data_IF_258093598745
#
_entry.id   IF_258093598745
#
_cell.length_a   1.000
_cell.length_b   1.000
_cell.length_c   1.000
_cell.angle_alpha   90.00
_cell.angle_beta   90.00
_cell.angle_gamma   90.00
#
_symmetry.space_group_name_H-M   'P 1'
#
loop_
_entity.id
_entity.type
_entity.pdbx_description
1 polymer ?
#
# COMPACT_ATOMS: atom_id res chain seq x y z
N UNK A 1 32.34 1.56 37.65
CA UNK A 1 33.66 1.48 38.27
C UNK A 1 34.90 2.38 37.53
N UNK A 2 35.97 2.16 37.77
CA UNK A 2 36.78 3.36 37.26
C UNK A 2 37.45 3.16 35.66
N UNK A 3 37.08 2.03 34.99
CA UNK A 3 37.25 2.33 33.75
C UNK A 3 35.68 2.83 32.88
N UNK A 4 35.10 2.48 33.24
CA UNK A 4 34.29 3.27 33.19
C UNK A 4 33.75 4.73 33.03
N UNK A 5 33.87 5.28 34.31
CA UNK A 5 34.53 6.84 34.29
C UNK A 5 35.66 7.56 33.23
N UNK A 6 36.51 6.30 33.16
CA UNK A 6 37.90 6.85 32.45
C UNK A 6 36.98 6.52 30.86
N UNK A 7 35.94 5.85 30.81
CA UNK A 7 35.74 5.69 29.11
C UNK A 7 34.53 7.14 28.82
N UNK A 8 34.06 7.81 29.78
CA UNK A 8 33.19 8.99 30.40
C UNK A 8 33.75 9.91 29.74
N UNK A 9 35.25 10.20 30.52
CA UNK A 9 36.21 11.02 30.52
C UNK A 9 36.98 11.56 29.10
N UNK A 10 36.59 10.26 28.30
CA UNK A 10 37.59 9.77 27.44
C UNK A 10 36.86 10.59 25.89
N UNK A 11 35.36 10.12 26.22
CA UNK A 11 34.39 11.19 25.47
C UNK A 11 34.19 11.95 25.30
N UNK A 12 34.07 12.79 26.34
CA UNK A 12 34.57 14.53 26.59
C UNK A 12 35.58 15.18 25.83
N UNK A 13 36.69 14.15 26.01
CA UNK A 13 37.84 15.03 25.19
C UNK A 13 37.86 15.69 23.87
N UNK A 14 37.39 14.43 23.50
CA UNK A 14 36.41 14.71 21.82
C UNK A 14 35.63 14.36 21.09
N UNK A 15 35.21 15.58 22.21
CA UNK A 15 33.33 15.90 21.37
C UNK A 15 33.36 15.70 19.99
N UNK A 16 33.65 16.12 19.16
CA UNK A 16 33.85 16.48 17.38
C UNK A 16 33.66 15.07 17.17
N UNK A 17 34.46 14.02 17.32
CA UNK A 17 34.91 12.94 17.06
C UNK A 17 33.62 12.24 17.56
N UNK A 18 33.32 11.85 19.08
CA UNK A 18 32.25 11.71 19.18
C UNK A 18 30.91 11.87 18.73
N UNK A 19 30.83 12.96 18.00
CA UNK A 19 29.46 13.38 17.59
C UNK A 19 29.38 13.10 16.58
N UNK A 20 30.15 12.90 15.15
CA UNK A 20 30.41 12.64 13.92
C UNK A 20 30.46 11.00 14.31
N UNK A 21 30.41 9.62 15.12
CA UNK A 21 30.69 8.51 15.08
C UNK A 21 28.95 8.26 15.70
N UNK A 22 28.41 8.73 16.66
CA UNK A 22 27.49 9.04 17.28
C UNK A 22 25.86 8.95 15.98
N UNK A 23 26.74 10.52 15.11
CA UNK A 23 25.60 11.13 14.33
C UNK A 23 25.36 9.96 12.95
N UNK A 24 26.66 9.02 12.81
CA UNK A 24 26.23 8.10 11.54
C UNK A 24 25.21 7.05 12.16
N UNK A 25 25.47 6.62 13.55
CA UNK A 25 24.42 5.35 13.92
C UNK A 25 23.04 6.13 13.77
N UNK A 26 22.76 7.42 14.64
CA UNK A 26 21.61 8.50 14.73
C UNK A 26 20.75 8.54 13.62
N UNK A 27 21.55 8.55 12.55
CA UNK A 27 20.98 9.06 10.97
C UNK A 27 20.31 7.11 10.45
N UNK A 28 21.07 6.37 10.86
CA UNK A 28 20.79 5.00 10.40
C UNK A 28 19.82 4.58 10.87
N UNK A 29 19.68 4.78 12.17
CA UNK A 29 18.37 4.28 13.19
C UNK A 29 17.03 5.48 13.06
N UNK A 30 17.58 6.62 12.73
CA UNK A 30 16.40 7.54 12.60
C UNK A 30 15.76 7.20 11.21
N UNK A 31 16.09 6.41 10.64
CA UNK A 31 15.26 5.99 9.63
C UNK A 31 14.78 4.78 9.54
N UNK A 32 15.62 3.87 9.96
CA UNK A 32 14.92 2.59 10.27
C UNK A 32 13.50 2.70 11.35
N UNK A 33 13.82 3.64 12.16
CA UNK A 33 12.59 3.78 13.19
C UNK A 33 11.28 4.58 12.16
N UNK A 34 11.78 5.25 11.49
CA UNK A 34 10.72 6.07 10.37
C UNK A 34 10.14 4.79 9.45
N UNK A 35 10.57 4.65 9.20
CA UNK A 35 10.51 3.37 8.45
C UNK A 35 9.48 2.32 8.81
N UNK A 36 9.69 1.63 10.13
CA UNK A 36 9.13 0.96 11.14
C UNK A 36 7.69 1.26 10.67
N UNK A 37 8.06 2.88 11.67
CA UNK A 37 6.20 3.58 12.06
C UNK A 37 5.66 3.59 10.42
N UNK A 38 5.90 3.96 9.63
CA UNK A 38 5.47 4.49 7.91
C UNK A 38 4.71 2.70 7.68
N UNK A 39 5.64 1.93 8.04
CA UNK A 39 5.31 0.41 7.76
C UNK A 39 3.92 0.38 8.39
N UNK A 40 3.93 0.12 9.37
CA UNK A 40 2.92 -0.28 10.71
C UNK A 40 1.84 0.95 9.82
N UNK A 41 2.08 1.92 9.86
CA UNK A 41 0.57 3.15 9.64
C UNK A 41 0.36 2.53 8.34
N UNK A 42 0.90 2.20 7.08
CA UNK A 42 0.46 1.70 5.82
C UNK A 42 -0.37 0.62 5.71
N UNK A 43 -0.08 -0.60 7.03
CA UNK A 43 -0.48 -1.41 6.96
C UNK A 43 -1.91 -1.25 7.92
N UNK A 44 -2.11 -0.86 8.75
CA UNK A 44 -3.54 -0.58 9.16
C UNK A 44 -3.97 0.38 8.39
N UNK A 45 -3.91 1.48 7.60
CA UNK A 45 -4.39 2.27 6.64
C UNK A 45 -5.15 0.99 5.74
N UNK A 46 -4.50 0.36 5.38
CA UNK A 46 -5.01 -0.98 4.17
C UNK A 46 -5.50 -1.44 4.63
N UNK A 47 -5.54 -1.94 5.90
CA UNK A 47 -6.54 -2.81 6.29
C UNK A 47 -8.09 -2.41 6.82
N UNK A 48 -7.77 -0.79 7.21
CA UNK A 48 -9.19 -0.21 7.39
C UNK A 48 -9.79 0.35 6.18
N UNK A 49 -9.19 0.39 5.08
CA UNK A 49 -9.40 0.58 3.51
C UNK A 49 -10.05 -0.27 3.64
N UNK A 50 -9.94 -1.60 3.07
CA UNK A 50 -10.52 -2.70 2.32
C UNK A 50 -12.03 -3.05 3.33
N UNK A 51 -11.56 -2.44 5.13
CA UNK A 51 -12.77 -3.28 5.45
C UNK A 51 -13.80 -1.94 5.57
N UNK A 52 -13.53 -0.95 5.23
CA UNK A 52 -14.89 0.32 5.70
C UNK A 52 -15.22 0.47 4.06
N UNK A 53 -14.79 0.33 3.05
CA UNK A 53 -14.86 0.41 1.73
C UNK A 53 -15.09 -0.99 0.26
N UNK A 54 -14.76 -2.16 0.98
CA UNK A 54 -15.36 -3.47 0.43
C UNK A 54 -16.24 -3.97 1.30
N UNK A 55 -17.29 -3.63 1.07
CA UNK A 55 -18.76 -4.25 1.69
C UNK A 55 -18.98 -5.98 1.72
N UNK A 56 -18.70 -6.30 0.57
CA UNK A 56 -18.67 -7.40 -0.06
C UNK A 56 -18.11 -8.76 0.39
N UNK A 57 -17.99 -10.01 0.66
CA UNK A 57 -17.79 -11.33 1.34
C UNK A 57 -16.80 -11.76 0.63
N UNK A 58 -17.03 -11.34 -0.55
CA UNK A 58 -16.20 -12.18 -2.16
C UNK A 58 -15.62 -10.93 -2.95
N UNK A 59 -14.65 -11.02 -3.82
CA UNK A 59 -14.41 -10.47 -4.73
C UNK A 59 -13.65 -11.53 -4.95
N UNK A 60 -14.54 -11.72 -6.70
CA UNK A 60 -13.80 -12.30 -8.17
C UNK A 60 -12.64 -11.10 -8.85
N UNK A 61 -11.05 -11.59 -9.49
CA UNK A 61 -10.57 -10.32 -10.39
C UNK A 61 -9.72 -11.33 -11.39
N UNK A 62 -9.82 -10.74 -12.15
CA UNK A 62 -8.36 -11.37 -13.15
C UNK A 62 -7.08 -11.48 -12.06
N UNK A 63 -6.28 -12.31 -12.55
CA UNK A 63 -5.04 -12.28 -11.71
C UNK A 63 -3.97 -11.28 -12.34
N UNK A 64 -4.52 -10.81 -13.90
CA UNK A 64 -3.30 -9.52 -14.15
C UNK A 64 -4.56 -8.83 -14.75
N UNK A 65 -4.32 -7.54 -14.59
CA UNK A 65 -5.17 -6.60 -14.80
C UNK A 65 -5.30 -6.54 -16.67
N UNK A 66 -4.00 -6.52 -16.78
CA UNK A 66 -3.49 -5.98 -18.22
C UNK A 66 -2.74 -7.34 -19.07
N UNK A 67 -3.22 -8.47 -18.40
CA UNK A 67 -2.77 -9.87 -19.06
C UNK A 67 -3.44 -10.74 -19.33
N UNK A 68 -4.66 -10.47 -18.65
CA UNK A 68 -5.48 -11.37 -18.44
C UNK A 68 -6.88 -11.06 -19.27
N UNK A 69 -7.60 -11.58 -20.11
CA UNK A 69 -8.87 -11.15 -20.92
C UNK A 69 -9.93 -10.84 -20.16
N UNK A 70 -10.14 -10.99 -18.83
CA UNK A 70 -11.12 -10.68 -17.70
C UNK A 70 -11.60 -11.92 -17.54
N UNK A 71 -13.07 -11.74 -16.70
CA UNK A 71 -13.29 -12.73 -16.17
C UNK A 71 -14.70 -13.84 -17.36
N UNK A 72 -14.30 -14.83 -17.46
CA UNK A 72 -15.52 -14.94 -18.93
C UNK A 72 -17.11 -14.57 -17.73
N UNK A 73 -17.72 -14.30 -18.50
CA UNK A 73 -19.23 -14.16 -18.31
C UNK A 73 -20.30 -15.88 -17.19
N UNK A 74 -19.61 -17.10 -18.41
CA UNK A 74 -19.81 -17.78 -17.49
C UNK A 74 -19.93 -17.83 -15.96
N UNK A 75 -18.87 -17.39 -15.66
CA UNK A 75 -18.47 -17.09 -14.33
C UNK A 75 -19.74 -16.51 -13.37
N UNK A 76 -20.00 -15.68 -13.30
CA UNK A 76 -20.74 -14.74 -12.83
C UNK A 76 -22.42 -15.58 -13.07
N UNK A 77 -22.49 -15.94 -14.28
CA UNK A 77 -23.63 -16.82 -14.09
C UNK A 77 -24.16 -18.25 -13.23
N UNK A 78 -22.93 -18.93 -13.51
CA UNK A 78 -22.73 -20.08 -12.45
C UNK A 78 -22.55 -19.58 -10.83
N UNK A 79 -22.06 -18.58 -10.85
CA UNK A 79 -22.50 -18.27 -9.26
C UNK A 79 -23.90 -17.29 -8.62
N UNK A 80 -24.49 -17.06 -9.86
CA UNK A 80 -25.89 -16.60 -9.63
C UNK A 80 -26.75 -18.08 -9.05
N UNK A 81 -26.20 -18.69 -9.66
CA UNK A 81 -27.35 -20.15 -9.77
C UNK A 81 -26.98 -20.73 -8.35
N UNK A 82 -26.06 -20.09 -7.40
CA UNK A 82 -25.71 -20.89 -6.47
C UNK A 82 -27.19 -20.23 -5.50
N UNK A 83 -27.31 -21.06 -4.51
CA UNK A 83 -28.43 -20.80 -3.11
C UNK A 83 -27.69 -20.21 -2.34
N UNK A 84 -26.18 -20.22 -1.88
CA UNK A 84 -25.34 -19.81 -1.28
C UNK A 84 -25.05 -18.31 -1.27
N UNK A 85 -25.24 -17.50 -2.78
CA UNK A 85 -24.81 -16.28 -3.32
C UNK A 85 -26.15 -15.41 -3.18
N UNK A 86 -26.24 -14.53 -2.21
CA UNK A 86 -27.41 -13.73 -1.92
C UNK A 86 -27.65 -12.10 -2.85
N UNK A 87 -26.05 -12.04 -3.30
CA UNK A 87 -26.23 -10.81 -4.12
C UNK A 87 -25.21 -10.87 -4.88
N UNK A 88 -25.24 -10.17 -5.87
CA UNK A 88 -23.62 -10.13 -6.68
C UNK A 88 -24.04 -9.30 -7.96
N UNK A 89 -22.32 -8.49 -8.18
CA UNK A 89 -22.32 -7.22 -8.73
C UNK A 89 -21.17 -7.60 -9.95
N UNK A 90 -21.54 -7.33 -10.96
CA UNK A 90 -20.78 -7.21 -12.11
C UNK A 90 -20.56 -6.34 -12.34
N UNK A 91 -18.75 -5.78 -12.68
CA UNK A 91 -18.21 -5.15 -13.43
C UNK A 91 -17.41 -5.01 -14.70
N UNK A 92 -17.94 -4.26 -15.28
CA UNK A 92 -17.14 -4.30 -17.03
C UNK A 92 -16.59 -2.66 -17.13
N UNK A 93 -15.42 -2.89 -17.93
CA UNK A 93 -14.67 -1.45 -18.59
C UNK A 93 -14.49 -1.87 -20.06
N UNK A 94 -14.63 -0.87 -20.51
CA UNK A 94 -14.25 -0.61 -22.02
C UNK A 94 -13.76 0.81 -22.49
N UNK A 95 -12.56 0.86 -23.32
CA UNK A 95 -12.14 2.13 -23.61
C UNK A 95 -12.96 2.63 -24.71
N UNK A 96 -13.31 3.98 -24.68
CA UNK A 96 -13.85 4.95 -25.16
C UNK A 96 -13.23 6.46 -25.54
N UNK A 97 -13.45 7.07 -26.82
CA UNK A 97 -13.10 7.77 -26.59
C UNK A 97 -13.61 9.52 -25.89
N UNK A 98 -12.91 10.11 -25.13
CA UNK A 98 -13.53 11.65 -24.42
C UNK A 98 -12.56 12.37 -24.86
N UNK A 99 -13.21 13.62 -25.54
CA UNK A 99 -12.47 14.87 -25.54
C UNK A 99 -10.89 14.48 -26.75
N UNK A 100 -11.38 14.17 -27.50
CA UNK A 100 -10.16 13.07 -28.37
C UNK A 100 -9.07 12.37 -27.93
N UNK A 101 -9.46 11.77 -26.10
CA UNK A 101 -7.98 10.98 -25.71
C UNK A 101 -9.07 9.74 -25.28
N UNK A 102 -8.49 8.62 -25.17
CA UNK A 102 -9.20 7.30 -24.91
C UNK A 102 -9.19 7.46 -23.15
N UNK A 103 -10.14 6.89 -22.23
CA UNK A 103 -10.42 6.75 -20.99
C UNK A 103 -11.15 5.93 -21.01
N UNK A 104 -11.08 4.93 -20.12
CA UNK A 104 -12.04 4.28 -19.73
C UNK A 104 -13.24 3.78 -18.53
N UNK A 105 -14.32 3.42 -19.77
CA UNK A 105 -15.64 3.54 -19.20
C UNK A 105 -15.98 2.31 -18.29
N UNK A 106 -16.49 2.57 -16.97
CA UNK A 106 -17.09 1.31 -16.17
C UNK A 106 -18.84 1.18 -16.27
N UNK A 107 -18.69 0.08 -16.91
CA UNK A 107 -20.56 -0.15 -16.20
C UNK A 107 -20.53 -1.28 -15.32
N UNK A 108 -21.43 -0.99 -14.17
CA UNK A 108 -21.87 -1.47 -13.20
C UNK A 108 -23.04 -1.99 -12.72
N UNK A 109 -23.59 -3.36 -11.88
CA UNK A 109 -24.74 -3.48 -11.86
C UNK A 109 -25.41 -2.28 -10.48
N UNK A 110 -26.10 -2.33 -10.44
CA UNK A 110 -27.30 -1.39 -9.12
C UNK A 110 -26.24 -2.31 -7.47
N UNK A 111 -26.22 -3.28 -7.47
CA UNK A 111 -25.84 -4.46 -6.37
C UNK A 111 -24.60 -3.57 -5.84
N UNK A 112 -23.60 -3.12 -6.86
CA UNK A 112 -22.33 -2.30 -6.66
C UNK A 112 -22.42 -1.64 -5.42
N UNK A 113 -23.20 -0.78 -5.51
CA UNK A 113 -23.44 0.41 -4.55
C UNK A 113 -23.24 -0.07 -2.49
N UNK A 114 -24.13 -1.81 -2.62
CA UNK A 114 -24.44 -2.17 -1.47
C UNK A 114 -22.99 -2.88 -1.00
N UNK A 115 -22.48 -3.39 -2.13
CA UNK A 115 -21.07 -3.85 -2.06
C UNK A 115 -20.09 -3.27 -1.88
N UNK A 116 -19.92 -2.22 -2.77
CA UNK A 116 -18.52 -1.13 -2.06
C UNK A 116 -19.30 0.14 -1.83
N UNK A 117 -18.60 0.40 -0.53
CA UNK A 117 -18.84 2.08 -0.17
C UNK A 117 -18.61 2.78 -0.87
N UNK A 118 -19.69 4.07 -1.44
CA UNK A 118 -19.47 5.09 -2.03
C UNK A 118 -19.93 6.21 -1.21
N UNK A 119 -19.15 7.84 -1.68
CA UNK A 119 -19.57 8.24 -1.22
C UNK A 119 -20.81 9.27 -2.22
N UNK A 120 -21.87 9.58 -1.73
CA UNK A 120 -22.60 10.25 -2.70
C UNK A 120 -22.74 12.12 -2.52
N UNK A 121 -21.92 12.73 -3.16
CA UNK A 121 -21.25 14.18 -4.07
C UNK A 121 -22.79 15.10 -4.47
N UNK A 122 -23.74 14.22 -5.47
CA UNK A 122 -24.23 15.02 -5.92
C UNK A 122 -25.53 14.21 -6.76
N UNK A 123 -26.38 14.45 -7.11
CA UNK A 123 -27.62 13.81 -7.66
C UNK A 123 -27.78 12.51 -7.08
N UNK A 124 -28.73 11.81 -7.72
CA UNK A 124 -29.37 10.34 -6.59
C UNK A 124 -28.59 9.23 -7.45
N UNK A 125 -28.89 8.10 -6.85
CA UNK A 125 -28.53 6.36 -7.56
C UNK A 125 -29.50 6.16 -8.35
N UNK A 126 -30.67 6.82 -8.14
CA UNK A 126 -32.16 6.23 -8.82
C UNK A 126 -31.87 7.25 -10.30
N UNK A 127 -31.80 7.80 -10.06
CA UNK A 127 -31.39 9.17 -11.39
C UNK A 127 -30.33 8.18 -12.43
N UNK A 128 -29.41 8.08 -11.75
CA UNK A 128 -28.28 7.34 -12.25
C UNK A 128 -28.48 5.90 -12.98
N UNK A 129 -29.95 5.04 -12.98
CA UNK A 129 -30.35 4.06 -13.12
C UNK A 129 -31.29 4.40 -14.32
N UNK A 130 -31.33 5.40 -14.37
CA UNK A 130 -32.13 5.80 -16.00
C UNK A 130 -31.49 5.53 -17.19
N UNK A 131 -32.27 5.44 -18.39
CA UNK A 131 -31.23 5.17 -19.40
C UNK A 131 -30.72 6.39 -20.02
N UNK A 132 -29.67 6.43 -20.36
CA UNK A 132 -28.92 7.57 -20.93
C UNK A 132 -28.00 8.59 -19.83
N UNK A 133 -28.34 8.07 -18.56
CA UNK A 133 -27.51 8.31 -17.71
C UNK A 133 -26.10 7.93 -16.59
N UNK A 134 -25.09 8.96 -16.30
CA UNK A 134 -23.49 8.49 -16.56
C UNK A 134 -23.44 8.93 -14.91
N UNK A 135 -22.88 8.34 -14.30
CA UNK A 135 -22.00 8.65 -13.16
C UNK A 135 -20.49 9.22 -13.75
N UNK A 136 -20.23 10.44 -12.70
CA UNK A 136 -19.05 10.62 -12.65
C UNK A 136 -18.36 10.62 -11.31
N UNK A 137 -17.08 10.19 -11.55
CA UNK A 137 -16.55 10.32 -10.40
C UNK A 137 -16.11 11.70 -9.90
N UNK A 138 -16.11 12.03 -8.50
CA UNK A 138 -16.07 13.40 -7.96
C UNK A 138 -14.05 13.96 -8.41
N UNK A 139 -13.58 13.49 -8.72
CA UNK A 139 -12.02 14.15 -9.37
C UNK A 139 -12.19 14.22 -10.61
N UNK A 140 -12.89 13.53 -11.36
CA UNK A 140 -12.89 13.94 -12.43
C UNK A 140 -13.89 14.73 -13.21
N UNK A 141 -14.93 15.44 -12.34
CA UNK A 141 -15.68 16.30 -12.17
C UNK A 141 -15.26 17.42 -11.75
N UNK A 142 -14.56 17.37 -11.39
CA UNK A 142 -13.72 18.58 -10.38
C UNK A 142 -12.92 18.94 -11.65
N UNK A 143 -11.97 17.70 -11.85
CA UNK A 143 -11.34 18.34 -12.84
C UNK A 143 -11.50 19.11 -14.29
N UNK A 144 -12.62 18.47 -14.57
CA UNK A 144 -12.93 18.74 -16.05
C UNK A 144 -14.32 19.96 -15.77
N UNK A 145 -14.44 20.37 -15.02
CA UNK A 145 -15.71 21.00 -14.39
C UNK A 145 -16.81 20.75 -14.99
N UNK A 146 -17.34 19.47 -14.73
CA UNK A 146 -18.36 18.62 -15.39
C UNK A 146 -19.30 18.86 -13.69
N UNK A 147 -20.51 19.39 -14.14
CA UNK A 147 -21.82 19.69 -13.31
C UNK A 147 -23.12 18.43 -13.51
N UNK A 148 -23.81 18.54 -12.76
CA UNK A 148 -25.17 17.78 -12.70
C UNK A 148 -26.01 18.02 -13.81
N UNK A 149 -26.12 17.15 -14.20
CA UNK A 149 -26.91 17.67 -15.86
C UNK A 149 -26.39 17.87 -16.97
N UNK A 150 -24.91 18.30 -17.00
CA UNK A 150 -24.35 18.36 -18.05
C UNK A 150 -24.65 16.79 -19.19
N UNK A 151 -23.53 17.53 -20.59
CA UNK A 151 -24.13 16.65 -21.35
C UNK A 151 -22.48 16.01 -21.74
N UNK A 152 -22.29 15.12 -21.48
CA UNK A 152 -21.26 14.00 -21.52
C UNK A 152 -21.31 13.47 -22.81
N UNK A 153 -20.13 13.60 -24.16
CA UNK A 153 -20.43 13.08 -25.38
C UNK A 153 -19.13 11.66 -25.26
N UNK A 154 -19.45 10.78 -25.44
CA UNK A 154 -18.39 9.36 -25.57
C UNK A 154 -18.41 8.97 -26.91
N UNK A 155 -17.22 8.72 -27.69
CA UNK A 155 -16.93 8.08 -28.54
C UNK A 155 -17.01 6.52 -28.35
N UNK A 156 -17.87 5.72 -28.66
CA UNK A 156 -17.81 3.91 -28.31
C UNK A 156 -17.19 3.42 -29.63
N UNK A 157 -16.35 2.73 -29.05
CA UNK A 157 -15.90 1.49 -30.20
C UNK A 157 -17.78 0.80 -31.00
N UNK A 158 -17.53 0.94 -32.16
CA UNK A 158 -18.57 0.32 -32.83
C UNK A 158 -19.79 0.85 -33.02
N UNK A 159 -20.09 1.72 -32.19
CA UNK A 159 -21.23 2.28 -32.05
C UNK A 159 -21.22 3.76 -32.11
N UNK A 160 -20.14 4.44 -32.17
CA UNK A 160 -20.28 6.25 -32.48
C UNK A 160 -20.07 6.78 -31.39
N UNK A 161 -20.33 7.87 -31.71
CA UNK A 161 -20.92 8.99 -30.38
C UNK A 161 -22.18 9.37 -30.06
N UNK A 162 -21.95 9.20 -28.49
CA UNK A 162 -23.03 8.94 -27.68
C UNK A 162 -23.56 9.81 -26.71
N UNK A 163 -24.45 10.95 -26.05
CA UNK A 163 -24.46 11.17 -25.62
C UNK A 163 -25.09 11.08 -24.32
N UNK A 164 -24.70 11.47 -22.88
CA UNK A 164 -25.02 11.03 -21.87
C UNK A 164 -25.39 11.73 -20.99
N UNK A 165 -26.25 12.22 -20.12
CA UNK A 165 -26.29 12.85 -18.98
C UNK A 165 -25.93 12.81 -17.72
N UNK A 166 -25.31 13.69 -17.16
CA UNK A 166 -24.66 12.93 -15.53
C UNK A 166 -25.39 13.77 -15.11
N UNK A 167 -25.90 12.20 -14.52
CA UNK A 167 -27.02 12.03 -13.63
C UNK A 167 -26.37 11.99 -12.10
N UNK A 168 -25.51 11.75 -11.69
CA UNK A 168 -24.57 10.70 -10.47
C UNK A 168 -23.30 11.18 -10.34
N UNK A 169 -22.72 12.26 -9.00
CA UNK A 169 -21.16 12.41 -8.51
C UNK A 169 -20.95 12.01 -7.60
N UNK A 170 -20.35 11.00 -7.69
CA UNK A 170 -20.12 10.32 -6.15
C UNK A 170 -18.32 10.12 -6.53
N UNK A 171 -17.89 9.57 -5.23
CA UNK A 171 -16.42 9.14 -4.89
C UNK A 171 -16.55 7.85 -4.46
N UNK A 172 -15.72 6.86 -5.40
CA UNK A 172 -14.93 5.81 -4.57
C UNK A 172 -14.20 5.61 -3.85
N UNK A 173 -14.04 5.13 -2.68
CA UNK A 173 -13.56 5.42 -1.53
C UNK A 173 -11.85 4.77 -2.11
N UNK A 174 -11.67 3.62 -3.12
CA UNK A 174 -10.68 2.77 -3.45
C UNK A 174 -10.30 3.37 -4.75
N UNK A 175 -8.97 2.98 -5.37
CA UNK A 175 -8.96 3.20 -6.69
C UNK A 175 -9.71 2.33 -7.69
N UNK A 176 -11.01 3.10 -8.12
CA UNK A 176 -12.05 3.11 -8.93
C UNK A 176 -10.75 2.34 -10.60
N UNK A 177 -11.91 1.44 -11.08
CA UNK A 177 -11.41 1.10 -12.46
C UNK A 177 -11.75 2.02 -13.46
N UNK A 178 -12.50 3.26 -13.19
CA UNK A 178 -12.90 3.68 -14.42
C UNK A 178 -13.31 5.55 -13.95
N UNK A 179 -13.01 6.45 -15.18
CA UNK A 179 -13.67 7.81 -14.77
C UNK A 179 -15.13 8.22 -14.87
N UNK A 180 -15.88 7.31 -15.60
CA UNK A 180 -17.58 7.63 -15.87
C UNK A 180 -17.86 6.02 -15.40
N UNK A 181 -19.00 5.97 -15.19
CA UNK A 181 -20.04 4.78 -15.04
C UNK A 181 -21.12 4.84 -15.69
N UNK A 182 -21.65 3.69 -16.59
CA UNK A 182 -22.92 3.63 -16.78
C UNK A 182 -23.94 2.18 -16.07
N UNK A 183 -24.35 2.67 -16.27
CA UNK A 183 -25.69 0.92 -15.54
C UNK A 183 -25.33 -0.04 -16.53
N UNK A 184 -24.95 -1.41 -16.16
CA UNK A 184 -24.54 -2.23 -17.36
C UNK A 184 -26.04 -2.68 -17.58
N UNK A 185 -27.26 -2.84 -17.60
CA UNK A 185 -28.17 -3.23 -17.99
C UNK A 185 -28.68 -2.67 -18.72
N UNK A 186 -28.59 -1.05 -18.77
CA UNK A 186 -29.29 0.09 -19.54
C UNK A 186 -28.15 -0.07 -20.85
N UNK A 187 -27.29 -0.71 -21.46
CA UNK A 187 -26.34 -0.46 -22.11
C UNK A 187 -26.07 -1.73 -23.05
N UNK A 188 -26.71 -2.14 -24.43
CA UNK A 188 -26.75 -3.41 -24.75
C UNK A 188 -24.80 -3.33 -25.80
N UNK A 189 -24.49 -2.23 -25.67
CA UNK A 189 -22.94 -2.50 -26.20
C UNK A 189 -22.05 -2.98 -25.03
N UNK A 190 -22.29 -3.44 -23.90
CA UNK A 190 -21.64 -4.18 -23.12
C UNK A 190 -22.33 -5.01 -23.00
N UNK A 191 -23.15 -5.76 -23.25
CA UNK A 191 -24.17 -6.94 -23.29
C UNK A 191 -22.82 -8.10 -24.42
N UNK A 192 -22.47 -7.33 -25.59
CA UNK A 192 -21.68 -7.88 -26.54
C UNK A 192 -20.11 -8.43 -25.80
N UNK A 193 -19.78 -7.86 -24.45
CA UNK A 193 -18.35 -8.06 -24.29
C UNK A 193 -18.68 -9.36 -23.29
N UNK A 194 -18.16 -10.34 -23.17
CA UNK A 194 -18.15 -11.88 -22.48
C UNK A 194 -17.07 -11.87 -21.57
N UNK A 195 -16.52 -10.28 -21.14
CA UNK A 195 -15.64 -10.79 -19.96
C UNK A 195 -16.13 -9.45 -18.95
N UNK A 196 -16.33 -9.76 -18.01
CA UNK A 196 -15.98 -9.22 -16.76
C UNK A 196 -15.34 -8.82 -16.25
N UNK A 197 -14.64 -7.62 -15.31
CA UNK A 197 -13.46 -7.32 -14.96
C UNK A 197 -13.35 -7.48 -13.32
N UNK A 198 -14.57 -7.60 -12.73
CA UNK A 198 -14.39 -7.78 -11.44
C UNK A 198 -15.50 -8.15 -11.08
N UNK A 199 -16.47 -8.82 -9.94
CA UNK A 199 -17.29 -9.30 -9.37
C UNK A 199 -17.28 -9.50 -7.85
N UNK A 200 -18.24 -8.55 -7.52
CA UNK A 200 -18.13 -8.71 -5.74
C UNK A 200 -19.48 -9.24 -5.54
N UNK A 201 -19.47 -9.90 -4.53
CA UNK A 201 -20.92 -10.82 -3.74
C UNK A 201 -20.82 -10.89 -2.37
N UNK A 202 -22.12 -11.70 -2.09
CA UNK A 202 -22.22 -11.80 -0.95
C UNK A 202 -22.65 -13.19 -0.70
N UNK A 203 -23.00 -13.95 0.36
CA UNK A 203 -23.29 -15.04 0.38
C UNK A 203 -24.04 -15.19 1.78
N UNK A 204 -25.01 -16.49 1.85
CA UNK A 204 -25.78 -16.72 2.86
C UNK A 204 -24.71 -16.76 4.39
N UNK A 205 -23.65 -18.03 4.03
CA UNK A 205 -23.08 -18.19 5.23
C UNK A 205 -21.42 -17.88 4.45
N UNK A 206 -20.66 -17.36 5.64
CA UNK A 206 -19.08 -17.62 5.56
C UNK A 206 -18.25 -18.59 6.23
N UNK A 207 -18.70 -20.22 5.60
CA UNK A 207 -18.02 -21.25 6.26
C UNK A 207 -17.12 -21.65 5.48
N UNK A 208 -16.33 -22.66 5.94
CA UNK A 208 -15.55 -23.59 5.14
C UNK A 208 -15.77 -24.33 3.89
N UNK A 209 -17.43 -25.01 4.35
CA UNK A 209 -17.87 -25.59 2.98
C UNK A 209 -18.11 -24.49 1.97
N UNK A 210 -18.74 -23.35 2.19
CA UNK A 210 -19.38 -22.54 0.88
C UNK A 210 -18.06 -21.94 0.61
N UNK A 211 -16.89 -21.67 1.40
CA UNK A 211 -15.52 -20.96 0.49
C UNK A 211 -14.97 -22.06 -0.39
N UNK A 212 -14.59 -23.71 0.20
CA UNK A 212 -14.48 -24.80 -0.82
C UNK A 212 -15.40 -24.96 -2.43
N UNK A 213 -16.44 -25.01 -2.09
CA UNK A 213 -17.35 -24.87 -3.23
C UNK A 213 -17.26 -23.53 -4.31
N UNK A 214 -16.84 -22.70 -3.44
CA UNK A 214 -16.68 -21.24 -4.16
C UNK A 214 -15.18 -21.62 -5.05
N UNK A 215 -14.18 -21.62 -4.19
CA UNK A 215 -13.02 -22.28 -4.74
C UNK A 215 -12.85 -23.28 -5.97
N UNK A 216 -13.63 -24.28 -5.51
CA UNK A 216 -13.60 -25.20 -6.58
C UNK A 216 -14.24 -24.80 -7.68
N UNK A 217 -15.24 -23.71 -8.09
CA UNK A 217 -15.61 -23.29 -9.15
C UNK A 217 -15.06 -22.30 -9.98
N UNK A 218 -14.46 -21.88 -9.29
CA UNK A 218 -13.41 -20.55 -9.71
C UNK A 218 -12.03 -20.72 -9.98
N UNK A 219 -11.73 -22.34 -9.90
CA UNK A 219 -10.53 -22.89 -10.36
C UNK A 219 -10.51 -23.31 -11.62
N UNK A 220 -11.91 -23.53 -12.08
CA UNK A 220 -12.35 -23.88 -13.63
C UNK A 220 -12.05 -23.24 -14.44
N UNK A 221 -12.32 -21.31 -14.04
CA UNK A 221 -11.94 -20.29 -14.81
C UNK A 221 -10.31 -19.96 -14.80
N UNK A 222 -9.22 -20.42 -15.87
CA UNK A 222 -8.23 -20.17 -15.68
C UNK A 222 -7.47 -18.39 -15.02
N UNK A 223 -7.12 -17.76 -14.70
CA UNK A 223 -6.59 -16.54 -14.74
C UNK A 223 -7.67 -15.87 -13.92
N UNK A 224 -8.37 -16.30 -13.07
CA UNK A 224 -9.25 -15.70 -12.09
C UNK A 224 -8.73 -15.96 -10.62
N UNK A 225 -9.44 -15.00 -10.06
CA UNK A 225 -8.85 -15.46 -8.50
C UNK A 225 -10.04 -14.97 -7.40
N UNK A 226 -10.45 -15.74 -6.74
CA UNK A 226 -11.33 -15.71 -5.62
C UNK A 226 -10.38 -14.94 -4.18
N UNK A 227 -11.03 -14.06 -3.46
CA UNK A 227 -10.37 -13.41 -2.31
C UNK A 227 -11.86 -12.76 -1.21
N UNK A 228 -11.46 -13.01 0.04
CA UNK A 228 -12.58 -12.76 0.73
C UNK A 228 -11.52 -11.34 1.13
N UNK A 229 -12.13 -10.71 2.39
CA UNK A 229 -11.44 -9.67 2.90
C UNK A 229 -9.96 -9.91 3.52
N UNK A 230 -9.97 -10.81 4.14
CA UNK A 230 -8.74 -11.32 4.77
C UNK A 230 -7.68 -11.44 3.67
N UNK A 231 -7.88 -12.14 2.81
CA UNK A 231 -7.16 -12.81 1.10
C UNK A 231 -7.04 -10.85 0.63
N UNK A 232 -7.55 -10.07 0.60
CA UNK A 232 -7.31 -8.56 -0.17
C UNK A 232 -6.57 -7.76 0.83
N UNK A 233 -7.11 -7.76 2.34
CA UNK A 233 -6.16 -7.41 3.33
C UNK A 233 -4.14 -7.88 3.35
N UNK A 234 -4.29 -9.29 3.13
CA UNK A 234 -3.37 -10.07 2.92
C UNK A 234 -2.20 -9.85 1.37
N UNK A 235 -2.44 -9.03 0.71
CA UNK A 235 -2.28 -8.84 -0.97
C UNK A 235 -2.14 -7.65 -0.59
N UNK A 236 -2.79 -6.80 0.00
CA UNK A 236 -2.32 -5.24 0.30
C UNK A 236 -0.95 -5.14 1.01
N UNK A 237 -0.67 -6.14 1.99
CA UNK A 237 0.41 -6.03 2.94
C UNK A 237 1.14 -6.33 2.05
N UNK A 238 1.47 -7.59 1.42
CA UNK A 238 2.92 -8.14 0.41
C UNK A 238 2.67 -6.88 -0.32
N UNK A 239 1.86 -6.16 -1.57
CA UNK A 239 2.43 -5.35 -1.94
C UNK A 239 3.65 -3.88 -1.38
N UNK A 240 3.05 -3.99 -0.41
CA UNK A 240 3.59 -3.01 0.57
C UNK A 240 5.02 -3.64 1.55
N UNK A 241 5.26 -4.96 1.84
CA UNK A 241 6.07 -5.51 2.42
C UNK A 241 7.19 -5.32 0.95
N UNK A 242 7.01 -6.01 -0.15
CA UNK A 242 8.04 -5.44 -1.21
C UNK A 242 8.27 -4.21 -1.54
N UNK A 243 7.62 -3.23 -1.35
CA UNK A 243 8.58 -1.57 -1.41
C UNK A 243 9.23 -1.84 -0.20
N UNK A 244 9.19 -2.25 0.94
CA UNK A 244 9.74 -2.06 2.12
C UNK A 244 11.17 -2.78 2.09
N UNK A 245 10.81 -4.12 1.92
CA UNK A 245 12.12 -4.88 1.64
C UNK A 245 13.04 -4.21 0.36
N UNK A 246 13.05 -3.47 -0.61
CA UNK A 246 13.60 -2.18 -1.26
C UNK A 246 14.30 -1.28 -0.39
N UNK A 247 13.75 -0.29 0.49
CA UNK A 247 13.74 0.34 0.92
C UNK A 247 14.96 -0.25 2.81
N UNK A 248 14.27 -0.91 3.19
CA UNK A 248 15.24 -1.88 4.07
C UNK A 248 16.64 -2.49 3.65
N UNK A 249 16.64 -2.83 2.52
CA UNK A 249 18.08 -3.22 1.64
C UNK A 249 18.84 -2.06 1.60
N UNK A 250 18.10 -0.97 0.86
CA UNK A 250 19.34 0.81 0.68
C UNK A 250 19.69 1.19 2.09
N UNK A 251 18.54 1.07 3.36
CA UNK A 251 19.05 1.25 4.90
C UNK A 251 20.26 0.13 5.00
N UNK A 252 20.46 -1.02 5.12
CA UNK A 252 21.14 -2.15 5.29
C UNK A 252 22.55 -1.44 4.49
N UNK A 253 22.40 -1.00 3.58
CA UNK A 253 23.85 -0.59 2.54
C UNK A 253 24.10 0.08 3.84
N UNK A 254 23.48 1.57 3.98
CA UNK A 254 23.78 2.80 4.59
C UNK A 254 24.36 2.50 6.00
N UNK A 255 23.47 1.71 6.85
CA UNK A 255 24.24 1.14 8.09
C UNK A 255 25.02 0.21 8.41
N UNK A 256 25.93 -0.09 7.30
CA UNK A 256 27.23 -0.68 6.91
C UNK A 256 28.12 0.44 7.08
N UNK A 257 27.83 0.92 5.41
CA UNK A 257 28.65 2.62 5.13
C UNK A 257 29.09 3.22 6.74
N UNK A 258 28.48 3.09 7.65
CA UNK A 258 28.46 3.86 9.32
C UNK A 258 29.19 2.96 9.82
N UNK A 259 28.79 1.57 9.85
CA UNK A 259 29.88 0.60 10.66
C UNK A 259 31.07 1.28 10.35
N UNK A 260 31.61 0.74 8.97
CA UNK A 260 32.93 0.92 8.18
C UNK A 260 33.26 2.33 9.19
N UNK A 261 32.72 3.65 8.58
CA UNK A 261 33.17 5.19 8.88
C UNK A 261 33.52 4.59 10.64
N UNK A 262 32.13 4.76 11.62
CA UNK A 262 32.48 4.03 13.08
C UNK A 262 34.21 3.30 13.38
N UNK A 263 33.82 2.29 12.84
CA UNK A 263 35.33 1.21 12.93
C UNK A 263 36.52 1.89 12.53
N UNK A 264 36.95 3.14 11.70
CA UNK A 264 37.44 3.81 10.96
C UNK A 264 38.16 4.95 12.29
N UNK A 265 37.27 5.64 12.37
CA UNK A 265 37.31 6.29 13.30
C UNK A 265 37.99 5.74 14.93
N UNK A 266 37.26 4.70 15.61
CA UNK A 266 37.83 4.27 16.53
C UNK A 266 39.25 3.81 16.17
N UNK A 267 39.70 2.71 15.33
CA UNK A 267 40.84 2.44 14.85
C UNK A 267 41.73 3.99 14.88
N UNK A 268 41.60 4.74 14.57
CA UNK A 268 42.47 6.09 14.49
C UNK A 268 42.51 6.99 15.59
N UNK A 269 41.41 6.75 16.76
CA UNK A 269 41.46 6.97 18.03
C UNK A 269 42.28 6.44 19.11
N UNK A 270 42.26 5.12 19.04
CA UNK A 270 43.28 3.91 19.73
C UNK A 270 44.87 4.12 18.81
N UNK A 271 45.01 4.43 17.61
CA UNK A 271 46.33 4.81 17.25
C UNK A 271 47.11 5.95 17.68
N UNK A 272 46.23 7.18 17.62
CA UNK A 272 46.49 8.50 18.45
C UNK A 272 47.19 8.60 19.56
N UNK A 273 45.86 7.20 20.72
CA UNK A 273 46.59 7.27 22.14
C UNK A 273 47.52 6.24 21.83
N UNK A 274 48.30 5.61 21.28
CA UNK A 274 49.13 4.74 21.34
C UNK A 274 49.86 5.10 22.82
N UNK A 275 51.04 6.34 22.40
CA UNK A 275 51.85 6.41 23.43
C UNK A 275 50.77 6.08 25.25
N UNK A 276 49.90 7.06 25.34
CA UNK A 276 48.80 7.20 26.42
C UNK A 276 48.40 5.59 26.96
N UNK A 277 48.06 4.38 26.01
CA UNK A 277 47.96 3.07 26.04
C UNK A 277 49.52 2.68 26.44
N UNK A 278 50.47 3.09 25.94
CA UNK A 278 52.09 2.18 26.21
C UNK A 278 52.20 2.22 27.78
N UNK A 279 52.10 3.75 28.08
CA UNK A 279 52.34 4.33 29.10
C UNK A 279 51.40 3.86 30.39
N UNK A 280 49.99 3.01 30.26
CA UNK A 280 49.34 2.42 30.95
C UNK A 280 49.65 1.23 31.26
N UNK A 281 49.94 0.53 30.36
CA UNK A 281 50.93 -0.36 30.46
C UNK A 281 51.88 -0.91 31.11
N UNK A 282 52.73 0.24 31.22
CA UNK A 282 54.08 0.61 31.97
C UNK A 282 53.98 0.60 33.09
N UNK A 283 52.51 0.93 33.78
CA UNK A 283 52.19 1.09 35.20
C UNK A 283 50.89 -0.30 35.59
N UNK A 284 51.24 -1.04 34.89
CA UNK A 284 50.57 -3.02 35.14
C UNK A 284 49.31 -2.84 34.15
N UNK A 285 48.92 -2.24 33.33
CA UNK A 285 47.55 -2.34 32.83
C UNK A 285 47.09 -3.43 31.99
N UNK A 286 46.44 -4.09 32.08
CA UNK A 286 46.69 -5.34 31.30
C UNK A 286 46.01 -5.46 30.20
N UNK A 287 45.91 -5.99 28.99
CA UNK A 287 45.56 -5.41 27.30
C UNK A 287 44.05 -5.72 27.17
N UNK A 288 43.78 -6.97 27.90
CA UNK A 288 41.90 -7.21 28.16
C UNK A 288 40.94 -6.15 28.90
N UNK A 289 41.92 -5.08 30.19
CA UNK A 289 41.28 -3.93 30.47
C UNK A 289 41.58 -3.17 29.41
N UNK A 290 42.33 -2.44 28.54
CA UNK A 290 42.25 -1.56 27.44
C UNK A 290 41.25 -1.51 26.61
N UNK A 291 41.13 -3.26 26.16
CA UNK A 291 40.19 -3.85 25.45
C UNK A 291 38.82 -3.44 25.89
N UNK A 292 38.06 -3.71 26.79
CA UNK A 292 37.17 -3.36 27.59
C UNK A 292 36.51 -1.71 27.84
N UNK A 293 38.07 -0.88 27.94
CA UNK A 293 37.81 0.67 28.08
C UNK A 293 37.41 0.76 26.49
N UNK A 294 37.63 0.50 25.71
CA UNK A 294 37.52 0.69 24.16
C UNK A 294 36.24 0.70 23.77
N UNK A 295 35.78 -0.89 24.28
CA UNK A 295 34.49 -0.95 24.10
C UNK A 295 33.54 -0.29 24.94
N UNK A 296 33.39 -0.05 26.29
CA UNK A 296 32.67 0.66 27.44
C UNK A 296 32.29 2.20 26.28
N UNK A 297 33.58 2.76 26.13
CA UNK A 297 33.48 3.72 25.25
C UNK A 297 32.53 3.89 23.61
N UNK A 298 32.58 3.09 23.30
CA UNK A 298 32.10 2.86 21.90
C UNK A 298 30.62 2.44 22.47
N UNK A 299 30.33 1.64 23.17
CA UNK A 299 29.03 1.27 23.90
C UNK A 299 28.61 2.32 24.37
N UNK A 300 28.79 3.15 24.70
CA UNK A 300 28.16 4.67 25.64
C UNK A 300 27.99 5.71 24.25
N UNK A 301 28.66 5.62 23.19
CA UNK A 301 28.14 6.40 21.42
C UNK A 301 27.05 5.39 21.11
N UNK A 302 26.93 4.21 21.54
CA UNK A 302 26.46 3.44 20.58
C UNK A 302 24.89 4.14 21.11
N UNK A 303 24.65 3.91 22.31
CA UNK A 303 23.10 3.76 23.34
C UNK A 303 22.64 5.28 22.97
N UNK A 304 23.97 6.24 22.89
CA UNK A 304 23.41 7.50 22.63
C UNK A 304 22.93 7.72 21.85
N UNK A 305 23.61 7.27 20.58
CA UNK A 305 22.83 7.36 19.10
C UNK A 305 21.67 6.81 19.08
N UNK A 306 21.60 5.36 19.25
CA UNK A 306 20.56 4.53 19.75
C UNK A 306 19.20 5.64 20.22
N UNK A 307 19.46 6.21 21.30
CA UNK A 307 18.56 6.73 21.91
C UNK A 307 17.66 7.86 21.27
N UNK A 308 18.74 9.08 20.61
CA UNK A 308 18.80 9.90 19.73
C UNK A 308 18.27 10.14 18.38
N UNK A 309 18.81 8.64 17.52
CA UNK A 309 17.78 8.24 16.60
C UNK A 309 16.70 7.71 16.91
N UNK A 310 16.74 6.90 17.36
CA UNK A 310 14.84 5.75 17.47
C UNK A 310 14.04 7.16 18.05
N UNK A 311 14.24 7.91 18.77
CA UNK A 311 13.57 9.31 19.50
C UNK A 311 13.08 10.36 18.20
N UNK A 312 13.57 10.53 17.53
CA UNK A 312 13.74 11.51 15.74
C UNK A 312 13.54 10.97 15.00
N UNK A 313 13.46 9.21 14.78
CA UNK A 313 12.81 8.61 14.25
C UNK A 313 11.25 8.29 14.14
N UNK A 314 10.73 8.67 15.82
CA UNK A 314 9.09 8.15 15.91
C UNK A 314 8.94 9.87 15.32
N UNK A 315 9.87 10.97 16.14
CA UNK A 315 9.09 12.40 16.12
C UNK A 315 8.96 12.80 14.54
N UNK A 316 9.35 12.68 13.47
CA UNK A 316 9.26 12.72 12.25
C UNK A 316 8.44 11.61 11.96
N UNK A 317 8.13 11.19 12.49
CA UNK A 317 6.18 9.72 11.54
C UNK A 317 5.88 10.27 12.15
N UNK A 318 5.62 10.96 13.36
CA UNK A 318 4.41 11.54 13.98
C UNK A 318 3.83 12.57 13.00
#
# INVERSE_FOLDING_TARGET
>A
GILGKLATENSKRTPRRTASTASALMIGLTLISLANVLTTSFKAQAEKVVKEVVLADYQVSAAQIFASPGIPTGLSQELLELEEVTELSRTRATVVGYNNRPLILGAVDREVFDLIKTVDIAGSREDFYKQDAIGVLKFKADNDNISLNDKVTLTIPEVGEKDFTVKYIFDWTTQPPAEFFLLLDNHEFFSNESLDTELYFNVVTKDEATKNKLDDIVDHYPGVTLRDQDALIEEANSQIQLLLNVIYGFLSISIFVALFGITNTLSLSVYERTREIGLMRAIGTLRKQIRNMVFIESSIISVFGAILGTGLGIFFAW
#
